data_IF_178102250582
#
_entry.id   IF_178102250582
#
_cell.length_a   1.000
_cell.length_b   1.000
_cell.length_c   1.000
_cell.angle_alpha   90.00
_cell.angle_beta   90.00
_cell.angle_gamma   90.00
#
_symmetry.space_group_name_H-M   'P 1'
#
loop_
_entity.id
_entity.type
_entity.pdbx_description
1 polymer ?
#
# COMPACT_ATOMS: atom_id res chain seq x y z
N UNK A 1 14.46 2.90 20.20
CA UNK A 1 14.87 3.47 18.85
C UNK A 1 14.39 2.46 17.73
N UNK A 2 13.84 3.26 16.49
CA UNK A 2 13.39 2.84 15.21
C UNK A 2 13.91 1.80 14.50
N UNK A 3 13.87 1.21 13.47
CA UNK A 3 14.53 0.58 12.43
C UNK A 3 14.59 1.95 11.55
N UNK A 4 16.14 1.95 10.74
CA UNK A 4 16.18 2.67 9.72
C UNK A 4 14.12 2.57 8.34
N UNK A 5 14.01 3.65 7.87
CA UNK A 5 12.73 3.54 7.18
C UNK A 5 13.18 4.06 5.67
N UNK A 6 12.96 3.45 4.89
CA UNK A 6 13.23 3.99 3.36
C UNK A 6 12.03 3.77 2.32
N UNK A 7 12.29 4.54 1.21
CA UNK A 7 10.93 4.52 -0.11
C UNK A 7 11.56 3.31 -1.06
N UNK A 8 11.22 2.33 -0.94
CA UNK A 8 11.27 1.18 -1.93
C UNK A 8 11.20 1.66 -3.31
N UNK A 9 9.84 1.79 -3.58
CA UNK A 9 9.68 1.98 -4.78
C UNK A 9 8.48 3.37 -5.41
N UNK A 10 8.68 4.42 -5.70
CA UNK A 10 7.59 5.68 -6.39
C UNK A 10 6.50 5.53 -7.24
N UNK A 11 5.78 5.88 -7.27
CA UNK A 11 4.53 6.48 -8.49
C UNK A 11 4.23 5.11 -9.21
N UNK A 12 4.38 4.24 -8.40
CA UNK A 12 3.83 2.56 -9.06
C UNK A 12 2.41 2.23 -9.35
N UNK A 13 1.95 1.28 -10.50
CA UNK A 13 0.40 1.26 -10.69
C UNK A 13 0.24 -0.04 -11.08
N UNK A 14 -0.53 -0.53 -10.77
CA UNK A 14 -1.17 -1.80 -10.95
C UNK A 14 -2.92 -1.84 -11.24
N UNK A 15 -2.99 -2.63 -12.30
CA UNK A 15 -4.26 -3.15 -12.85
C UNK A 15 -4.95 -3.94 -11.25
N UNK A 16 -6.18 -3.26 -11.30
CA UNK A 16 -6.79 -4.06 -10.02
C UNK A 16 -8.23 -4.44 -10.31
N UNK A 17 -8.54 -5.52 -10.52
CA UNK A 17 -10.13 -6.32 -11.00
C UNK A 17 -11.12 -5.62 -9.74
N UNK A 18 -11.76 -4.88 -11.04
CA UNK A 18 -13.09 -4.27 -10.19
C UNK A 18 -12.84 -2.61 -9.80
N UNK A 19 -11.20 -2.30 -9.85
CA UNK A 19 -10.96 -0.68 -9.51
C UNK A 19 -10.45 0.18 -10.69
N UNK A 20 -9.59 -0.64 -11.69
CA UNK A 20 -8.66 -0.60 -12.56
C UNK A 20 -7.29 -0.15 -12.34
N UNK A 21 -6.87 0.96 -12.70
CA UNK A 21 -5.82 1.25 -12.38
C UNK A 21 -5.12 1.75 -11.27
N UNK A 22 -4.68 1.34 -10.23
CA UNK A 22 -4.29 1.79 -8.78
C UNK A 22 -3.00 2.29 -8.64
N UNK A 23 -2.67 3.69 -8.65
CA UNK A 23 -1.25 4.22 -8.19
C UNK A 23 -1.15 3.87 -6.87
N UNK A 24 0.29 3.92 -6.16
CA UNK A 24 0.81 3.25 -4.88
C UNK A 24 2.28 3.48 -4.53
N UNK A 25 2.55 3.76 -3.57
CA UNK A 25 4.21 3.66 -3.45
C UNK A 25 4.71 2.37 -2.41
N UNK A 26 5.63 1.83 -2.25
CA UNK A 26 6.09 1.06 -1.15
C UNK A 26 7.32 1.32 -0.72
N UNK A 27 6.79 1.71 1.09
CA UNK A 27 7.79 1.62 2.05
C UNK A 27 8.44 0.87 3.09
N UNK A 28 9.42 0.92 2.89
CA UNK A 28 9.88 0.06 4.57
C UNK A 28 9.92 0.63 5.66
N UNK A 29 9.34 0.15 6.97
CA UNK A 29 9.48 1.12 8.44
C UNK A 29 9.79 -0.13 9.35
N UNK A 30 10.15 -1.34 9.25
CA UNK A 30 10.06 -2.07 9.86
C UNK A 30 9.43 -3.84 9.26
N UNK A 31 8.47 -3.12 8.25
CA UNK A 31 8.14 -4.53 6.88
C UNK A 31 7.73 -3.27 6.29
N UNK A 32 7.76 -4.08 4.72
CA UNK A 32 6.92 -3.50 3.58
C UNK A 32 5.47 -2.62 3.56
N UNK A 33 5.21 -2.19 3.31
CA UNK A 33 3.82 -1.51 2.89
C UNK A 33 3.32 -0.87 1.81
N UNK A 34 2.46 -0.84 1.15
CA UNK A 34 2.02 -0.22 -0.51
C UNK A 34 1.22 1.00 0.51
N UNK A 35 1.23 1.81 -0.09
CA UNK A 35 0.51 3.15 0.28
C UNK A 35 -0.29 3.78 -0.95
N UNK A 36 -1.75 3.78 -0.96
CA UNK A 36 -2.53 4.22 -1.63
C UNK A 36 -3.60 5.16 -1.28
N UNK A 37 -4.18 5.93 -2.17
CA UNK A 37 -5.47 6.86 -2.12
C UNK A 37 -6.20 6.17 -2.03
N UNK A 38 -7.26 6.46 -0.95
CA UNK A 38 -8.29 5.33 -0.89
C UNK A 38 -10.03 5.70 -1.71
N UNK A 39 -9.66 7.17 -2.18
CA UNK A 39 -10.62 8.16 -3.19
C UNK A 39 -10.32 6.80 -4.58
N UNK A 40 -9.12 6.37 -5.26
CA UNK A 40 -9.11 5.23 -6.23
C UNK A 40 -10.00 4.46 -5.98
N UNK A 41 -10.33 3.75 -4.37
CA UNK A 41 -11.24 2.97 -4.69
C UNK A 41 -12.92 2.91 -4.53
N UNK A 42 -13.04 4.46 -4.97
CA UNK A 42 -14.28 5.52 -4.16
C UNK A 42 -14.92 5.37 -3.09
N UNK A 43 -13.88 5.17 -2.46
CA UNK A 43 -13.89 5.70 -0.56
C UNK A 43 -13.48 6.71 -0.36
N UNK A 44 -14.42 7.17 1.21
CA UNK A 44 -14.17 8.35 1.73
C UNK A 44 -14.58 7.86 3.33
N UNK A 45 -13.31 8.38 4.29
CA UNK A 45 -13.01 8.00 5.85
C UNK A 45 -14.39 9.03 6.20
N UNK A 46 -15.23 8.10 6.96
CA UNK A 46 -16.55 8.75 7.67
C UNK A 46 -17.27 8.69 7.06
N UNK A 47 -17.71 8.12 5.64
CA UNK A 47 -18.57 8.04 4.58
C UNK A 47 -18.56 6.76 4.81
N UNK A 48 -17.69 5.70 4.16
CA UNK A 48 -17.92 4.26 3.97
C UNK A 48 -17.76 3.62 5.16
N UNK A 49 -18.08 1.80 4.65
CA UNK A 49 -17.64 1.18 5.83
C UNK A 49 -16.42 0.40 6.12
N UNK A 50 -15.82 0.32 7.23
CA UNK A 50 -14.55 -0.53 7.95
C UNK A 50 -14.51 -1.63 6.69
N UNK A 51 -15.27 -2.01 6.77
CA UNK A 51 -15.12 -3.38 5.46
C UNK A 51 -14.65 -3.08 4.44
N UNK A 52 -15.30 -2.02 4.01
CA UNK A 52 -14.66 -1.41 2.25
C UNK A 52 -13.28 -1.65 1.95
N UNK A 53 -12.83 -0.84 2.74
CA UNK A 53 -11.51 -0.47 3.25
C UNK A 53 -10.60 -1.36 3.15
N UNK A 54 -11.13 -2.35 4.23
CA UNK A 54 -10.45 -3.59 4.42
C UNK A 54 -10.47 -4.34 2.85
N UNK A 55 -11.43 -5.02 2.40
CA UNK A 55 -11.44 -5.39 1.10
C UNK A 55 -10.66 -4.61 0.30
N UNK A 56 -10.74 -3.49 -0.17
CA UNK A 56 -9.99 -3.27 -1.11
C UNK A 56 -8.26 -3.33 -0.90
N UNK A 57 -8.06 -2.51 0.65
CA UNK A 57 -6.86 -2.75 0.59
C UNK A 57 -5.93 -4.05 0.66
N UNK A 58 -7.13 -5.05 0.87
CA UNK A 58 -7.03 -6.74 1.11
C UNK A 58 -6.65 -7.46 -0.55
N UNK A 59 -7.12 -6.54 -1.12
CA UNK A 59 -7.21 -6.79 -2.80
C UNK A 59 -6.06 -6.50 -3.47
N UNK A 60 -5.45 -5.00 -3.16
CA UNK A 60 -4.31 -4.79 -3.09
C UNK A 60 -2.84 -5.64 -2.99
N UNK A 61 -3.21 -5.29 -1.32
CA UNK A 61 -2.02 -6.56 -1.17
C UNK A 61 -1.85 -7.98 -1.74
N UNK A 62 -3.18 -8.44 -1.80
CA UNK A 62 -2.96 -9.69 -2.28
C UNK A 62 -2.59 -9.88 -3.97
N UNK A 63 -2.81 -9.07 -4.89
CA UNK A 63 -2.48 -8.46 -6.08
C UNK A 63 -0.34 -8.28 -6.16
N UNK A 64 -0.29 -7.22 -5.37
CA UNK A 64 1.18 -6.94 -5.22
C UNK A 64 1.86 -8.18 -4.70
N UNK A 65 1.71 -8.89 -3.65
CA UNK A 65 2.05 -10.12 -3.67
C UNK A 65 2.51 -10.79 -4.31
N UNK A 66 2.01 -11.16 -5.74
CA UNK A 66 2.25 -11.98 -7.02
C UNK A 66 3.23 -10.53 -7.60
N UNK A 67 3.06 -10.03 -8.06
CA UNK A 67 3.44 -9.09 -8.95
C UNK A 67 4.47 -8.04 -8.98
N UNK A 68 4.63 -7.94 -7.68
CA UNK A 68 5.70 -6.68 -7.34
C UNK A 68 6.94 -7.61 -6.12
N UNK A 69 7.78 -8.22 -7.25
CA UNK A 69 8.61 -8.88 -6.40
C UNK A 69 9.36 -7.77 -5.28
N UNK A 70 9.49 -8.52 -4.31
CA UNK A 70 10.55 -7.14 -2.72
C UNK A 70 11.81 -7.47 -3.19
N UNK A 71 12.86 -6.70 -2.26
CA UNK A 71 13.97 -7.01 -1.51
C UNK A 71 14.50 -6.39 -0.39
N UNK A 72 15.08 -6.75 0.78
CA UNK A 72 15.77 -5.53 1.31
C UNK A 72 17.23 -5.65 1.29
N UNK A 73 17.63 -5.13 1.56
CA UNK A 73 18.86 -4.65 1.42
C UNK A 73 19.86 -5.47 2.35
N UNK A 74 19.90 -5.75 3.60
CA UNK A 74 20.56 -6.15 4.52
C UNK A 74 19.81 -7.84 4.68
N UNK A 75 18.61 -8.03 4.56
CA UNK A 75 18.01 -9.22 5.49
C UNK A 75 16.44 -9.58 3.96
N UNK A 76 17.47 -10.63 3.53
CA UNK A 76 16.26 -11.54 2.49
C UNK A 76 15.58 -12.01 3.22
N UNK A 77 14.65 -12.29 4.36
CA UNK A 77 13.85 -12.67 5.29
C UNK A 77 12.82 -12.06 5.60
N UNK A 78 12.88 -10.53 4.98
CA UNK A 78 12.60 -9.44 5.47
C UNK A 78 11.60 -8.33 4.43
N UNK A 79 11.69 -9.78 2.94
CA UNK A 79 11.31 -9.15 1.48
C UNK A 79 10.00 -9.61 1.40
N UNK A 80 8.98 -9.21 2.53
CA UNK A 80 7.41 -9.93 2.14
C UNK A 80 6.70 -8.41 2.54
N UNK A 81 5.91 -7.84 1.44
CA UNK A 81 4.37 -7.14 1.65
C UNK A 81 3.54 -7.41 3.23
N UNK A 82 3.67 -6.55 3.82
CA UNK A 82 2.97 -6.64 4.94
C UNK A 82 1.85 -6.50 4.80
N UNK A 83 1.32 -5.33 3.93
CA UNK A 83 -0.10 -5.31 3.88
C UNK A 83 -0.50 -3.71 3.15
N UNK A 84 -1.21 -2.98 2.94
CA UNK A 84 -1.54 -1.85 1.63
C UNK A 84 -2.27 -0.97 3.60
N UNK A 85 -1.92 0.23 3.48
CA UNK A 85 -2.14 1.53 3.97
C UNK A 85 -2.86 2.22 3.11
N UNK A 86 -4.46 2.60 3.17
CA UNK A 86 -5.08 3.47 2.72
C UNK A 86 -4.93 4.74 3.39
N UNK A 87 -4.40 5.89 2.47
CA UNK A 87 -4.67 7.31 2.74
C UNK A 87 -5.78 8.03 2.04
N UNK A 88 -6.04 9.11 2.50
CA UNK A 88 -6.99 10.03 1.49
C UNK A 88 -6.19 11.23 1.68
N UNK A 89 -5.00 11.76 1.90
CA UNK A 89 -3.66 12.68 1.80
C UNK A 89 -4.64 13.88 2.04
N UNK A 90 -5.60 13.81 2.84
CA UNK A 90 -6.09 15.65 3.48
C UNK A 90 -5.43 15.99 4.90
N UNK A 91 -4.11 15.81 5.07
CA UNK A 91 -3.36 15.61 6.01
C UNK A 91 -2.90 17.11 5.24
N UNK A 92 -2.60 18.44 6.32
CA UNK A 92 -1.16 19.21 6.30
C UNK A 92 -0.03 19.20 5.78
N UNK A 93 0.29 17.90 5.79
CA UNK A 93 1.86 17.76 5.65
C UNK A 93 2.21 16.78 4.61
N UNK A 94 0.60 16.00 4.24
CA UNK A 94 0.52 14.89 2.71
C UNK A 94 1.40 15.58 1.50
#
# INVERSE_FOLDING_TARGET
>A
ESVPAFLFARDQEVELPGFGAIGFDVAYGGAFYALADCRQFGLEFGKNRVRDFVDAATALTEKLKKEFPLSHPDHTDLAFLYGTILTDGQDVFS
#
